data_IF_998413801451
#
_entry.id   IF_998413801451
#
_cell.length_a   1.000
_cell.length_b   1.000
_cell.length_c   1.000
_cell.angle_alpha   90.00
_cell.angle_beta   90.00
_cell.angle_gamma   90.00
#
_symmetry.space_group_name_H-M   'P 1'
#
loop_
_entity.id
_entity.type
_entity.pdbx_description
1 polymer ?
#
# COMPACT_ATOMS: atom_id res chain seq x y z
N UNK A 1 25.18 69.52 -15.86
CA UNK A 1 23.85 69.04 -14.91
C UNK A 1 24.69 69.21 -13.85
N UNK A 2 23.98 69.42 -12.82
CA UNK A 2 24.39 69.69 -11.40
C UNK A 2 24.95 68.58 -10.52
N UNK A 3 26.08 68.25 -9.77
CA UNK A 3 26.20 66.82 -9.48
C UNK A 3 25.07 66.29 -8.37
N UNK A 4 24.54 67.25 -8.09
CA UNK A 4 23.14 67.04 -7.33
C UNK A 4 21.77 66.08 -8.21
N UNK A 5 21.80 66.63 -9.13
CA UNK A 5 20.64 65.54 -9.98
C UNK A 5 20.72 64.81 -10.40
N UNK A 6 22.32 64.38 -10.86
CA UNK A 6 22.99 62.90 -11.29
C UNK A 6 23.29 62.08 -10.08
N UNK A 7 23.07 62.68 -8.75
CA UNK A 7 22.93 61.69 -7.36
C UNK A 7 21.98 60.96 -7.49
N UNK A 8 20.40 62.36 -7.53
CA UNK A 8 19.31 61.75 -7.21
C UNK A 8 18.37 61.20 -8.21
N UNK A 9 19.35 60.95 -9.98
CA UNK A 9 18.89 60.49 -10.79
C UNK A 9 19.05 58.55 -10.36
N UNK A 10 20.41 58.41 -10.00
CA UNK A 10 20.87 57.70 -9.58
C UNK A 10 20.31 56.71 -8.48
N UNK A 11 19.86 57.28 -7.33
CA UNK A 11 18.74 57.01 -6.10
C UNK A 11 17.51 56.73 -7.00
N UNK A 12 16.95 57.23 -7.51
CA UNK A 12 15.78 56.97 -8.41
C UNK A 12 16.09 55.95 -9.13
N UNK A 13 16.62 55.83 -9.73
CA UNK A 13 16.89 54.01 -10.19
C UNK A 13 17.04 52.83 -9.71
N UNK A 14 17.93 53.49 -8.63
CA UNK A 14 18.05 52.22 -7.56
C UNK A 14 17.27 51.88 -6.95
N UNK A 15 16.06 53.00 -6.36
CA UNK A 15 15.23 52.27 -5.70
C UNK A 15 14.06 51.88 -6.52
N UNK A 16 13.89 52.08 -7.58
CA UNK A 16 12.99 51.09 -8.57
C UNK A 16 13.16 49.70 -9.00
N UNK A 17 14.88 49.70 -8.52
CA UNK A 17 15.24 48.15 -9.32
C UNK A 17 14.72 47.66 -8.28
N UNK A 18 15.08 47.75 -6.97
CA UNK A 18 14.83 47.27 -5.33
C UNK A 18 13.24 47.39 -5.17
N UNK A 19 12.63 47.75 -5.87
CA UNK A 19 10.90 47.83 -5.87
C UNK A 19 10.38 46.14 -6.75
N UNK A 20 11.10 46.39 -8.22
CA UNK A 20 10.91 45.22 -8.86
C UNK A 20 11.45 43.74 -8.39
N UNK A 21 12.64 44.02 -7.89
CA UNK A 21 13.41 42.64 -7.34
C UNK A 21 12.00 42.16 -6.27
N UNK A 22 11.69 43.00 -5.33
CA UNK A 22 10.63 42.45 -4.45
C UNK A 22 9.55 42.28 -4.62
N UNK A 23 8.92 43.04 -5.78
CA UNK A 23 7.60 42.04 -5.99
C UNK A 23 7.74 40.67 -7.02
N UNK A 24 9.14 40.68 -7.74
CA UNK A 24 9.46 39.38 -8.20
C UNK A 24 9.46 38.40 -7.55
N UNK A 25 10.23 38.61 -6.45
CA UNK A 25 10.19 37.29 -5.36
C UNK A 25 8.64 36.93 -4.72
N UNK A 26 8.03 38.07 -4.46
CA UNK A 26 6.66 38.09 -3.45
C UNK A 26 6.03 36.84 -4.96
N UNK A 27 5.52 37.13 -5.83
CA UNK A 27 4.83 36.31 -7.25
C UNK A 27 5.54 35.34 -7.53
N UNK A 28 6.86 35.14 -7.18
CA UNK A 28 7.78 33.31 -6.83
C UNK A 28 7.44 32.30 -6.04
N UNK A 29 7.63 33.20 -4.65
CA UNK A 29 6.94 32.43 -3.67
C UNK A 29 5.54 32.38 -4.05
N UNK A 30 4.68 33.46 -3.93
CA UNK A 30 3.61 32.44 -4.19
C UNK A 30 3.16 31.79 -4.86
N UNK A 31 3.72 31.52 -6.65
CA UNK A 31 4.20 30.44 -7.42
C UNK A 31 4.30 28.94 -7.05
N UNK A 32 4.91 29.34 -5.89
CA UNK A 32 6.04 28.15 -5.03
C UNK A 32 5.25 27.31 -4.09
N UNK A 33 4.57 29.13 -3.33
CA UNK A 33 3.47 28.07 -2.53
C UNK A 33 2.23 27.59 -3.09
N UNK A 34 1.91 27.86 -4.38
CA UNK A 34 0.54 27.49 -4.78
C UNK A 34 0.85 26.21 -5.51
N UNK A 35 2.25 25.89 -6.25
CA UNK A 35 2.46 24.55 -6.35
C UNK A 35 3.13 23.24 -5.76
N UNK A 36 3.80 23.38 -4.48
CA UNK A 36 3.70 22.66 -3.26
C UNK A 36 2.66 21.66 -2.87
N UNK A 37 1.24 22.27 -2.81
CA UNK A 37 -0.24 21.38 -2.16
C UNK A 37 -0.31 20.67 -3.68
N UNK A 38 0.53 21.08 -4.87
CA UNK A 38 0.01 19.77 -5.67
C UNK A 38 0.71 18.68 -5.60
N UNK A 39 2.05 19.12 -6.16
CA UNK A 39 2.76 17.99 -5.34
C UNK A 39 2.72 16.51 -4.42
N UNK A 40 2.65 17.78 -3.30
CA UNK A 40 1.94 16.69 -2.13
C UNK A 40 1.08 15.76 -2.32
N UNK A 41 -0.25 16.50 -3.11
CA UNK A 41 -1.36 15.41 -3.32
C UNK A 41 -0.35 14.35 -4.33
N UNK A 42 0.03 14.86 -5.19
CA UNK A 42 0.40 13.83 -6.10
C UNK A 42 1.58 12.73 -5.79
N UNK A 43 2.23 13.19 -4.60
CA UNK A 43 3.38 11.86 -3.79
C UNK A 43 2.18 11.13 -3.07
N UNK A 44 1.17 11.94 -2.53
CA UNK A 44 0.17 10.79 -1.43
C UNK A 44 -0.15 9.81 -2.12
N UNK A 45 -1.33 10.48 -3.14
CA UNK A 45 -1.69 9.46 -4.31
C UNK A 45 -0.55 8.52 -4.66
N UNK A 46 0.09 8.45 -4.98
CA UNK A 46 0.91 7.57 -5.37
C UNK A 46 1.41 6.67 -4.76
N UNK A 47 1.51 7.56 -3.24
CA UNK A 47 1.95 6.05 -2.12
C UNK A 47 0.65 5.41 -2.03
N UNK A 48 -0.84 6.22 -2.38
CA UNK A 48 -1.75 5.42 -1.65
C UNK A 48 -2.45 4.52 -2.42
N UNK A 49 -1.95 4.59 -4.23
CA UNK A 49 -2.03 3.52 -5.13
C UNK A 49 -1.59 2.34 -5.04
N UNK A 50 0.33 2.60 -4.83
CA UNK A 50 1.36 1.78 -3.96
C UNK A 50 0.36 0.67 -3.44
N UNK A 51 -0.11 1.27 -2.25
CA UNK A 51 -0.30 1.12 -0.89
C UNK A 51 -2.02 0.07 -0.90
N UNK A 52 -2.74 0.01 -2.33
CA UNK A 52 -3.94 -0.65 -2.74
C UNK A 52 -3.70 -1.43 -3.25
N UNK A 53 -2.28 -1.75 -4.16
CA UNK A 53 -1.86 -2.45 -5.00
C UNK A 53 -1.39 -3.55 -4.22
N UNK A 54 -0.44 -3.21 -3.05
CA UNK A 54 -0.18 -4.24 -2.21
C UNK A 54 -1.35 -4.54 -1.38
N UNK A 55 -2.07 -4.19 -0.79
CA UNK A 55 -3.14 -4.50 -0.33
C UNK A 55 -3.73 -5.77 -0.67
N UNK A 56 -4.32 -5.53 -1.92
CA UNK A 56 -5.05 -6.23 -3.33
C UNK A 56 -4.25 -7.13 -3.19
N UNK A 57 -2.92 -7.59 -3.32
CA UNK A 57 -1.93 -8.78 -3.47
C UNK A 57 -1.97 -9.48 -1.92
N UNK A 58 -1.80 -8.76 -1.11
CA UNK A 58 -2.41 -9.76 0.13
C UNK A 58 -3.35 -10.20 0.88
N UNK A 59 -4.60 -9.68 -0.03
CA UNK A 59 -5.51 -10.09 0.29
C UNK A 59 -6.07 -11.06 -0.58
N UNK A 60 -5.38 -11.36 -1.75
CA UNK A 60 -5.39 -12.79 -2.97
C UNK A 60 -4.91 -13.64 -2.17
N UNK A 61 -3.88 -13.50 -1.91
CA UNK A 61 -2.53 -14.79 -0.96
C UNK A 61 -3.54 -15.16 0.19
N UNK A 62 -3.83 -14.23 0.94
CA UNK A 62 -4.99 -14.46 2.06
C UNK A 62 -6.18 -15.56 1.86
N UNK A 63 -6.62 -14.86 0.58
CA UNK A 63 -8.23 -15.80 0.13
C UNK A 63 -7.74 -17.32 -0.06
N UNK A 64 -6.60 -17.37 -0.69
CA UNK A 64 -5.96 -18.66 -1.33
C UNK A 64 -5.57 -19.53 -0.10
N UNK A 65 -4.88 -19.14 1.06
CA UNK A 65 -4.64 -19.21 2.31
C UNK A 65 -5.42 -19.82 3.17
N UNK A 66 -6.41 -19.17 3.35
CA UNK A 66 -7.88 -19.18 3.76
C UNK A 66 -8.60 -20.38 3.01
N UNK A 67 -8.71 -20.12 1.85
CA UNK A 67 -9.73 -22.02 0.85
C UNK A 67 -8.39 -23.02 1.32
N UNK A 68 -7.34 -23.03 0.97
CA UNK A 68 -6.64 -24.40 1.52
C UNK A 68 -6.58 -25.01 2.84
N UNK A 69 -6.90 -23.71 3.80
CA UNK A 69 -6.61 -23.92 5.32
C UNK A 69 -8.47 -24.51 5.60
N UNK A 70 -9.87 -24.25 5.04
CA UNK A 70 -10.96 -24.89 4.69
C UNK A 70 -10.50 -25.95 4.15
N UNK A 71 -10.00 -26.39 3.13
CA UNK A 71 -9.88 -27.95 2.71
C UNK A 71 -8.96 -28.44 3.73
N UNK A 72 -8.17 -28.31 4.50
CA UNK A 72 -7.42 -28.74 5.38
C UNK A 72 -8.50 -29.70 6.46
N UNK A 73 -8.89 -28.59 7.25
CA UNK A 73 -10.02 -28.70 8.24
C UNK A 73 -10.52 -29.66 7.88
N UNK A 74 -11.28 -29.47 6.57
CA UNK A 74 -12.62 -30.33 6.43
C UNK A 74 -11.90 -31.84 6.56
N UNK A 75 -10.52 -31.95 6.06
CA UNK A 75 -9.73 -33.38 5.81
C UNK A 75 -9.86 -34.02 6.91
N UNK A 76 -9.34 -32.96 8.12
CA UNK A 76 -9.27 -33.12 10.00
C UNK A 76 -10.82 -33.77 10.45
N UNK A 77 -11.60 -32.86 10.00
CA UNK A 77 -12.82 -33.10 10.39
C UNK A 77 -13.36 -34.69 10.34
N UNK A 78 -13.21 -35.19 8.98
CA UNK A 78 -14.18 -36.11 8.47
C UNK A 78 -13.00 -37.35 8.91
N UNK A 79 -11.41 -37.09 8.99
CA UNK A 79 -10.47 -38.03 9.58
C UNK A 79 -11.22 -38.32 11.35
N UNK A 80 -11.63 -37.15 11.97
CA UNK A 80 -11.65 -37.54 13.25
C UNK A 80 -13.16 -37.55 13.47
N UNK A 81 -14.28 -37.95 12.46
CA UNK A 81 -15.29 -38.57 12.67
C UNK A 81 -15.24 -40.47 12.50
N UNK A 82 -14.32 -40.33 11.39
CA UNK A 82 -14.17 -41.85 11.22
C UNK A 82 -13.31 -42.80 12.06
N UNK A 83 -12.22 -41.86 12.52
CA UNK A 83 -11.95 -42.06 13.91
C UNK A 83 -13.13 -42.47 14.86
N UNK A 84 -13.63 -41.70 15.78
CA UNK A 84 -14.81 -42.38 16.44
C UNK A 84 -16.06 -42.88 15.88
N UNK A 85 -16.31 -43.17 14.54
CA UNK A 85 -16.65 -44.25 14.51
C UNK A 85 -16.23 -45.56 14.74
N UNK A 86 -15.36 -45.70 14.35
CA UNK A 86 -14.01 -46.76 13.91
C UNK A 86 -14.05 -47.13 16.10
N UNK A 87 -13.21 -46.32 16.64
CA UNK A 87 -13.64 -46.30 18.32
C UNK A 87 -15.26 -46.76 18.75
N UNK A 88 -16.11 -46.42 18.41
CA UNK A 88 -17.53 -46.91 18.52
C UNK A 88 -18.02 -48.18 18.24
N UNK A 89 -17.73 -48.47 17.13
CA UNK A 89 -18.70 -50.07 16.00
C UNK A 89 -17.50 -50.83 15.94
N UNK A 90 -16.11 -50.65 16.65
CA UNK A 90 -14.86 -51.47 15.66
C UNK A 90 -14.63 -51.77 14.45
N UNK A 91 -15.62 -51.49 13.28
CA UNK A 91 -16.18 -51.99 11.84
C UNK A 91 -15.58 -50.95 10.92
N UNK A 92 -15.50 -49.70 11.09
CA UNK A 92 -15.08 -49.14 10.22
C UNK A 92 -14.03 -48.70 9.58
N UNK A 93 -13.41 -49.75 9.71
CA UNK A 93 -11.11 -49.71 9.12
C UNK A 93 -11.43 -49.46 7.52
N UNK A 94 -12.41 -49.22 6.54
CA UNK A 94 -12.70 -48.99 5.46
C UNK A 94 -12.12 -47.42 5.58
N UNK A 95 -12.97 -46.63 6.01
CA UNK A 95 -13.21 -45.08 6.16
C UNK A 95 -12.09 -44.82 6.65
N UNK A 96 -11.45 -45.60 7.56
CA UNK A 96 -9.92 -45.10 8.10
C UNK A 96 -8.54 -45.20 7.20
N UNK A 97 -8.82 -46.42 6.57
CA UNK A 97 -7.66 -46.32 5.37
C UNK A 97 -7.92 -45.46 4.38
N UNK A 98 -9.29 -44.95 4.32
CA UNK A 98 -9.22 -43.95 2.94
C UNK A 98 -8.35 -42.61 3.53
N UNK A 99 -9.40 -42.40 4.68
CA UNK A 99 -9.04 -40.96 5.25
C UNK A 99 -7.59 -41.18 5.62
N UNK A 100 -6.61 -42.05 5.80
CA UNK A 100 -5.30 -42.29 6.10
C UNK A 100 -4.74 -41.80 4.59
N UNK A 101 -5.50 -42.62 3.35
CA UNK A 101 -4.47 -41.75 2.13
C UNK A 101 -4.56 -40.69 1.62
N UNK A 102 -5.99 -40.40 1.95
CA UNK A 102 -6.41 -38.75 2.04
C UNK A 102 -5.11 -38.03 2.54
N UNK A 103 -5.02 -38.49 3.92
CA UNK A 103 -4.31 -37.63 5.16
C UNK A 103 -2.77 -37.38 3.80
N UNK A 104 -2.21 -38.74 3.70
CA UNK A 104 -1.15 -38.92 2.89
C UNK A 104 -0.72 -38.10 1.86
N UNK A 105 -1.84 -38.04 1.40
CA UNK A 105 -1.79 -37.42 0.07
C UNK A 105 -1.55 -35.82 0.34
N UNK A 106 -2.47 -35.26 1.16
CA UNK A 106 -2.50 -33.91 1.81
C UNK A 106 -1.30 -33.11 2.20
N UNK A 107 -0.52 -34.26 2.87
CA UNK A 107 0.76 -33.65 3.27
C UNK A 107 1.96 -34.22 2.36
N UNK A 108 2.08 -34.82 1.07
CA UNK A 108 2.80 -35.07 0.33
C UNK A 108 2.80 -34.41 -1.12
N UNK A 109 1.79 -33.89 -1.30
CA UNK A 109 1.17 -33.34 -2.62
C UNK A 109 1.59 -31.54 -2.03
N UNK A 110 1.88 -31.35 -0.73
CA UNK A 110 2.16 -29.43 -0.46
C UNK A 110 3.95 -29.27 -1.00
#
# INVERSE_FOLDING_TARGET
MSELEFIKELLSICSGITVIGAACSVIYKAYKQAKQPQKDIEERVGAIETDIKDIKNKLNNDYDSINQNREDTQLLMRSMFNLIENKITGNNIEGLKKTRDELIQALTEK
#
